data_IF_458763506092
#
_entry.id   IF_458763506092
#
_cell.length_a   1.000
_cell.length_b   1.000
_cell.length_c   1.000
_cell.angle_alpha   90.00
_cell.angle_beta   90.00
_cell.angle_gamma   90.00
#
_symmetry.space_group_name_H-M   'P 1'
#
loop_
_entity.id
_entity.type
_entity.pdbx_description
1 polymer ?
#
# COMPACT_ATOMS: atom_id res chain seq x y z
N UNK A 1 80.25 -19.34 10.35
CA UNK A 1 79.28 -17.97 11.15
C UNK A 1 79.09 -17.24 9.53
N UNK A 2 77.99 -17.07 9.06
CA UNK A 2 78.18 -15.05 7.74
C UNK A 2 76.52 -15.91 7.36
N UNK A 3 75.20 -14.98 8.06
CA UNK A 3 74.16 -14.83 7.79
C UNK A 3 73.84 -14.28 6.30
N UNK A 4 72.96 -14.95 5.84
CA UNK A 4 72.54 -13.65 4.47
C UNK A 4 71.17 -14.24 4.68
N UNK A 5 70.81 -12.27 4.78
CA UNK A 5 69.85 -11.70 4.94
C UNK A 5 69.11 -11.51 3.40
N UNK A 6 67.62 -12.16 3.27
CA UNK A 6 66.60 -11.68 1.93
C UNK A 6 66.05 -10.97 2.31
N UNK A 7 65.82 -9.95 1.30
CA UNK A 7 64.92 -8.65 1.44
C UNK A 7 63.56 -9.14 1.20
N UNK A 8 62.49 -8.81 2.09
CA UNK A 8 61.36 -8.73 1.72
C UNK A 8 60.78 -7.73 0.76
N UNK A 9 59.95 -8.35 -0.55
CA UNK A 9 59.73 -7.22 -1.60
C UNK A 9 57.68 -7.15 -0.66
N UNK A 10 58.04 -5.74 -0.67
CA UNK A 10 56.07 -5.45 0.39
C UNK A 10 56.04 -4.76 -0.75
N UNK A 11 55.30 -5.55 -1.47
CA UNK A 11 54.09 -5.20 -2.33
C UNK A 11 52.78 -4.36 -2.31
N UNK A 12 53.05 -3.09 -2.41
CA UNK A 12 52.07 -1.79 -1.84
C UNK A 12 50.78 -1.70 -2.93
N UNK A 13 49.54 -2.56 -2.62
CA UNK A 13 48.64 -2.57 -3.22
C UNK A 13 47.87 -1.29 -3.51
N UNK A 14 48.21 0.25 -4.34
CA UNK A 14 47.42 0.84 -4.34
C UNK A 14 45.99 0.68 -4.55
N UNK A 15 45.05 0.36 -3.63
CA UNK A 15 43.60 0.73 -4.09
C UNK A 15 42.73 1.57 -4.51
N UNK A 16 42.50 2.28 -5.61
CA UNK A 16 41.95 2.93 -6.51
C UNK A 16 40.64 3.11 -5.89
N UNK A 17 40.43 3.76 -5.29
CA UNK A 17 38.58 3.71 -4.44
C UNK A 17 38.36 4.65 -5.75
N UNK A 18 37.40 3.74 -6.55
CA UNK A 18 36.48 5.26 -7.53
C UNK A 18 35.41 5.16 -7.32
N UNK A 19 34.87 6.33 -6.62
CA UNK A 19 34.20 7.36 -5.92
C UNK A 19 33.12 6.85 -7.12
N UNK A 20 31.94 6.03 -7.13
CA UNK A 20 31.04 6.39 -7.58
C UNK A 20 30.25 7.30 -7.16
N UNK A 21 30.38 8.66 -7.71
CA UNK A 21 29.55 9.76 -8.49
C UNK A 21 28.55 9.34 -8.56
N UNK A 22 27.25 9.23 -7.37
CA UNK A 22 25.96 9.18 -8.12
C UNK A 22 26.02 10.62 -8.81
N UNK A 23 25.25 9.86 -9.89
CA UNK A 23 24.89 10.77 -10.85
C UNK A 23 23.62 11.85 -10.46
N UNK A 24 23.00 12.93 -10.33
CA UNK A 24 22.11 13.58 -9.82
C UNK A 24 21.23 12.93 -10.80
N UNK A 25 20.16 12.14 -9.96
CA UNK A 25 19.34 11.75 -10.22
C UNK A 25 17.94 13.00 -11.36
N UNK A 26 18.14 12.39 -12.66
CA UNK A 26 17.15 13.93 -13.14
C UNK A 26 15.79 13.36 -12.52
N UNK A 27 15.16 14.51 -11.75
CA UNK A 27 13.82 14.24 -11.07
C UNK A 27 12.53 13.69 -12.05
N UNK A 28 11.81 13.33 -12.18
CA UNK A 28 10.85 12.65 -12.83
C UNK A 28 10.03 13.90 -12.57
N UNK A 29 9.16 14.42 -13.70
CA UNK A 29 8.44 15.07 -13.19
C UNK A 29 6.88 14.39 -12.45
N UNK A 30 6.59 15.01 -11.19
CA UNK A 30 6.12 14.37 -10.13
C UNK A 30 4.27 14.31 -10.79
N UNK A 31 4.00 13.06 -11.13
CA UNK A 31 2.80 13.02 -12.27
C UNK A 31 1.42 12.80 -11.40
N UNK A 32 1.90 12.70 -9.99
CA UNK A 32 0.98 12.19 -9.02
C UNK A 32 0.86 13.26 -7.75
N UNK A 33 1.21 14.54 -8.19
CA UNK A 33 1.47 15.57 -7.46
C UNK A 33 -0.24 16.15 -6.91
N UNK A 34 -0.43 16.49 -5.67
CA UNK A 34 -1.79 16.89 -5.57
C UNK A 34 -1.75 18.49 -4.95
N UNK A 35 -2.77 19.33 -5.54
CA UNK A 35 -2.96 20.59 -5.08
C UNK A 35 -3.35 20.88 -3.48
N UNK A 36 -3.02 21.68 -3.30
CA UNK A 36 -3.15 21.89 -1.82
C UNK A 36 -5.00 22.68 -1.86
N UNK A 37 -5.32 22.51 -1.13
CA UNK A 37 -7.05 22.74 -0.98
C UNK A 37 -7.22 23.88 -0.47
N UNK A 38 -7.51 24.87 -0.45
CA UNK A 38 -8.14 26.27 0.35
C UNK A 38 -8.92 26.17 1.13
N UNK A 39 -8.93 26.53 2.49
CA UNK A 39 -10.14 26.59 3.30
C UNK A 39 -11.31 26.69 2.99
N UNK A 40 -11.69 27.86 2.38
CA UNK A 40 -12.80 28.16 1.84
C UNK A 40 -13.20 27.00 0.88
N UNK A 41 -12.40 25.74 -0.17
CA UNK A 41 -13.21 25.36 -0.75
C UNK A 41 -13.05 23.74 0.06
N UNK A 42 -12.09 23.77 1.24
CA UNK A 42 -12.39 22.48 1.99
C UNK A 42 -13.48 22.35 2.86
N UNK A 43 -14.76 23.38 3.46
CA UNK A 43 -15.40 23.70 4.12
C UNK A 43 -16.74 23.15 3.26
N UNK A 44 -16.72 23.68 1.86
CA UNK A 44 -17.69 23.22 0.76
C UNK A 44 -17.58 22.33 0.62
N UNK A 45 -16.52 21.90 0.51
CA UNK A 45 -16.21 19.89 -0.03
C UNK A 45 -17.03 19.48 1.82
N UNK A 46 -16.83 19.64 2.45
CA UNK A 46 -17.72 18.76 3.14
C UNK A 46 -18.90 19.18 3.96
N UNK A 47 -19.46 20.43 3.42
CA UNK A 47 -21.50 20.53 3.47
C UNK A 47 -21.86 19.73 2.80
N UNK A 48 -21.03 19.35 1.08
CA UNK A 48 -21.91 18.68 0.27
C UNK A 48 -21.59 17.20 0.20
N UNK A 49 -20.45 16.44 1.29
CA UNK A 49 -20.01 15.45 1.31
C UNK A 49 -21.37 14.26 1.99
N UNK A 50 -21.40 13.47 1.34
CA UNK A 50 -22.84 12.17 2.19
C UNK A 50 -21.74 11.18 3.10
N UNK A 51 -22.05 11.41 4.10
CA UNK A 51 -21.34 10.94 5.26
C UNK A 51 -22.55 9.62 5.57
N UNK A 52 -21.74 8.41 6.23
CA UNK A 52 -22.49 6.94 6.73
C UNK A 52 -23.53 7.78 7.56
N UNK A 53 -24.34 7.20 7.37
CA UNK A 53 -25.50 6.94 8.37
C UNK A 53 -24.96 5.90 9.31
N UNK A 54 -24.62 6.13 10.92
CA UNK A 54 -24.77 5.21 11.71
C UNK A 54 -25.98 4.49 12.20
N UNK A 55 -26.52 3.05 12.27
CA UNK A 55 -27.18 2.74 12.49
C UNK A 55 -27.35 2.54 13.69
N UNK A 56 -26.16 2.33 14.37
CA UNK A 56 -25.54 1.40 15.41
C UNK A 56 -25.26 2.86 16.82
N UNK A 57 -26.10 2.66 18.26
CA UNK A 57 -26.18 3.43 19.36
C UNK A 57 -24.76 3.90 19.75
N UNK A 58 -23.91 2.73 19.88
CA UNK A 58 -22.59 2.29 20.14
C UNK A 58 -21.55 2.98 19.41
N UNK A 59 -21.92 3.61 18.46
CA UNK A 59 -20.91 4.22 16.72
C UNK A 59 -20.86 5.67 16.79
N UNK A 60 -19.79 6.44 16.78
CA UNK A 60 -20.18 7.79 17.03
C UNK A 60 -20.80 8.38 15.41
N UNK A 61 -21.73 9.06 15.30
CA UNK A 61 -22.14 9.87 14.11
C UNK A 61 -20.76 10.51 13.85
N UNK A 62 -20.79 10.67 12.95
CA UNK A 62 -19.39 11.64 11.62
C UNK A 62 -20.57 13.19 11.05
N UNK A 63 -20.29 14.00 11.23
CA UNK A 63 -20.86 14.97 10.07
C UNK A 63 -19.75 16.11 9.91
N UNK A 64 -20.39 17.00 8.90
CA UNK A 64 -18.63 18.00 8.51
C UNK A 64 -19.36 18.72 9.57
N UNK A 65 -19.71 19.10 11.18
CA UNK A 65 -19.10 19.78 12.04
C UNK A 65 -18.21 19.05 12.77
N UNK A 66 -18.33 17.62 13.10
CA UNK A 66 -17.36 17.13 13.53
C UNK A 66 -16.07 16.85 13.09
N UNK A 67 -15.83 16.50 11.36
CA UNK A 67 -15.01 17.03 11.30
C UNK A 67 -13.98 18.35 11.15
N UNK A 68 -14.48 18.89 10.78
CA UNK A 68 -14.31 21.19 11.83
C UNK A 68 -13.29 20.63 12.57
N UNK A 69 -14.10 20.35 13.83
CA UNK A 69 -13.75 20.14 15.00
C UNK A 69 -12.42 19.50 15.31
N UNK A 70 -12.77 18.29 14.86
CA UNK A 70 -11.48 17.28 14.95
C UNK A 70 -10.16 17.75 13.98
N UNK A 71 -10.42 18.81 13.50
CA UNK A 71 -9.19 19.09 11.91
C UNK A 71 -9.08 18.26 11.39
N UNK A 72 -10.12 17.55 10.75
CA UNK A 72 -9.85 16.76 9.22
C UNK A 72 -10.54 16.97 8.75
N UNK A 73 -10.36 18.01 7.81
CA UNK A 73 -10.43 18.49 6.36
C UNK A 73 -9.57 17.96 5.49
N UNK A 74 -10.44 18.09 3.97
CA UNK A 74 -9.31 17.94 2.79
C UNK A 74 -8.56 19.13 2.82
N UNK A 75 -7.31 18.43 2.70
CA UNK A 75 -6.02 19.37 2.80
C UNK A 75 -5.53 19.30 1.42
N UNK A 76 -5.66 18.41 0.77
CA UNK A 76 -5.16 17.98 -0.71
C UNK A 76 -6.13 17.63 -1.67
N UNK A 77 -5.78 17.78 -3.20
CA UNK A 77 -6.64 17.53 -4.01
C UNK A 77 -5.91 16.57 -5.23
N UNK A 78 -6.48 15.81 -5.40
CA UNK A 78 -6.11 15.16 -7.19
C UNK A 78 -6.84 14.81 -7.82
N UNK A 79 -6.96 14.52 -8.84
CA UNK A 79 -7.74 14.03 -10.40
C UNK A 79 -7.13 12.84 -10.69
N UNK A 80 -7.98 11.93 -10.71
CA UNK A 80 -7.33 10.97 -11.31
C UNK A 80 -8.87 10.11 -12.17
N UNK A 81 -8.79 10.22 -13.20
CA UNK A 81 -9.48 10.45 -14.70
C UNK A 81 -10.67 10.65 -14.29
N UNK A 82 -12.24 10.14 -13.86
CA UNK A 82 -13.54 11.01 -14.18
C UNK A 82 -13.81 10.98 -12.25
N UNK A 83 -12.88 10.73 -11.50
CA UNK A 83 -12.86 11.21 -10.08
C UNK A 83 -12.06 12.23 -9.90
N UNK A 84 -12.23 13.31 -8.22
CA UNK A 84 -11.03 13.61 -7.35
C UNK A 84 -11.66 13.68 -6.43
N UNK A 85 -10.03 13.20 -5.94
CA UNK A 85 -9.91 12.87 -4.28
C UNK A 85 -9.33 14.24 -3.86
N UNK A 86 -10.43 14.17 -2.48
CA UNK A 86 -9.85 15.66 -1.88
C UNK A 86 -9.73 14.64 -0.18
N UNK A 87 -8.47 14.62 -0.35
CA UNK A 87 -7.76 14.19 1.11
C UNK A 87 -7.27 14.64 2.51
N UNK A 88 -7.62 14.28 3.12
CA UNK A 88 -6.89 14.92 4.41
C UNK A 88 -5.21 14.21 4.43
N UNK A 89 -4.50 14.77 5.15
CA UNK A 89 -3.40 14.06 5.49
C UNK A 89 -3.81 12.97 6.27
N UNK A 90 -2.40 11.78 6.42
CA UNK A 90 -2.60 10.79 7.08
C UNK A 90 -2.60 10.65 8.50
N UNK A 91 -3.32 10.24 9.30
CA UNK A 91 -3.70 10.45 10.82
C UNK A 91 -2.68 8.94 11.12
N UNK A 92 -2.00 8.83 12.74
CA UNK A 92 -1.95 7.68 12.95
C UNK A 92 -2.39 7.18 13.52
N UNK A 93 -2.29 5.61 13.69
CA UNK A 93 -3.47 4.41 14.20
C UNK A 93 -3.05 3.50 14.74
N UNK A 94 -3.38 2.46 15.06
CA UNK A 94 -2.81 1.64 16.27
C UNK A 94 -1.79 0.75 15.35
N UNK A 95 -0.41 0.28 15.83
CA UNK A 95 0.43 -1.46 15.37
C UNK A 95 0.77 -0.12 14.16
N UNK A 96 1.36 1.36 13.71
CA UNK A 96 2.45 1.67 12.86
C UNK A 96 1.45 1.60 11.74
N UNK A 97 -0.34 1.54 12.13
CA UNK A 97 -0.91 1.95 10.64
C UNK A 97 -0.99 3.53 10.34
N UNK A 98 -1.72 3.67 9.34
CA UNK A 98 -2.37 5.19 8.80
C UNK A 98 -3.72 5.09 8.43
N UNK A 99 -4.49 6.26 8.50
CA UNK A 99 -5.90 6.13 8.10
C UNK A 99 -5.88 7.59 7.66
N UNK A 100 -6.74 7.80 6.40
CA UNK A 100 -6.59 8.91 6.16
C UNK A 100 -8.14 9.06 5.84
N UNK A 101 -8.84 10.67 5.40
CA UNK A 101 -10.22 10.50 5.01
C UNK A 101 -10.27 10.64 3.48
N UNK A 102 -11.03 10.71 2.76
CA UNK A 102 -10.98 10.67 1.43
C UNK A 102 -12.41 11.39 1.24
N UNK A 103 -12.81 12.46 0.50
CA UNK A 103 -14.10 12.93 -0.16
C UNK A 103 -13.88 12.81 -1.53
N UNK A 104 -14.77 11.72 -2.04
CA UNK A 104 -14.45 11.22 -3.62
C UNK A 104 -15.18 11.89 -4.34
N UNK A 105 -15.16 12.71 -5.25
CA UNK A 105 -16.06 13.78 -5.97
C UNK A 105 -15.84 12.52 -7.43
N UNK A 106 -17.46 12.12 -7.61
CA UNK A 106 -17.64 11.69 -8.67
C UNK A 106 -19.09 12.08 -8.91
N UNK A 107 -19.24 12.42 -10.52
CA UNK A 107 -20.59 12.81 -11.14
C UNK A 107 -21.21 14.23 -10.30
N UNK A 108 -20.25 14.91 -9.88
CA UNK A 108 -20.73 15.91 -8.67
C UNK A 108 -21.35 15.69 -7.41
N UNK A 109 -21.40 14.49 -6.98
CA UNK A 109 -21.40 13.99 -5.78
C UNK A 109 -20.57 13.45 -5.09
N UNK A 110 -20.51 14.39 -3.76
CA UNK A 110 -19.20 14.17 -2.94
C UNK A 110 -19.26 12.98 -1.34
N UNK A 111 -18.24 11.76 -1.86
CA UNK A 111 -18.55 10.79 -0.86
C UNK A 111 -17.39 10.73 0.28
N UNK A 112 -17.58 10.67 1.36
CA UNK A 112 -16.93 10.99 2.54
C UNK A 112 -16.65 9.42 2.58
N UNK A 113 -15.44 8.98 2.37
CA UNK A 113 -14.55 7.52 2.59
C UNK A 113 -13.13 7.62 3.37
N UNK A 114 -12.86 6.37 4.42
CA UNK A 114 -12.29 5.93 5.17
C UNK A 114 -11.06 5.53 4.57
N UNK A 115 -9.77 6.01 4.39
CA UNK A 115 -8.64 5.36 3.30
C UNK A 115 -7.93 4.50 4.84
N UNK A 116 -7.05 3.08 4.79
CA UNK A 116 -6.25 2.59 5.47
C UNK A 116 -5.26 1.60 4.46
N UNK A 117 -3.62 2.41 5.82
CA UNK A 117 -2.73 1.70 4.45
C UNK A 117 -2.66 0.39 5.25
N UNK A 118 -2.14 -0.18 4.37
CA UNK A 118 -1.65 -1.70 4.22
C UNK A 118 -0.24 -1.99 4.87
N UNK A 119 0.21 -2.72 5.94
CA UNK A 119 1.53 -2.60 6.93
C UNK A 119 2.27 -3.43 5.68
N UNK A 120 1.99 -4.30 5.29
CA UNK A 120 2.40 -5.64 4.50
C UNK A 120 2.79 -5.03 2.87
N UNK A 121 2.11 -4.46 2.45
CA UNK A 121 2.01 -4.26 0.72
C UNK A 121 1.96 -2.92 0.82
N UNK A 122 2.13 -1.63 1.84
CA UNK A 122 2.39 -0.65 1.74
C UNK A 122 1.71 0.40 0.69
N UNK A 123 0.01 -0.25 0.46
CA UNK A 123 -0.89 0.18 -0.64
C UNK A 123 -1.45 1.00 0.47
N UNK A 124 -2.73 1.72 -0.22
CA UNK A 124 -3.93 2.41 0.49
C UNK A 124 -4.89 1.43 0.38
N UNK A 125 -6.04 0.95 0.85
CA UNK A 125 -7.40 0.49 0.72
C UNK A 125 -8.53 1.33 1.60
N UNK A 126 -9.30 1.60 1.01
CA UNK A 126 -10.80 2.08 1.22
C UNK A 126 -11.13 0.89 2.57
N UNK A 127 -11.72 1.46 3.62
CA UNK A 127 -12.42 0.43 4.39
C UNK A 127 -13.84 1.22 4.51
N UNK A 128 -15.07 0.22 4.17
CA UNK A 128 -16.27 0.37 4.37
C UNK A 128 -16.98 0.22 4.96
N UNK A 129 -15.99 -1.08 6.00
CA UNK A 129 -16.99 -1.72 7.60
C UNK A 129 -15.81 -1.78 8.46
N UNK A 130 -16.31 -2.03 9.64
CA UNK A 130 -15.47 -2.95 10.86
C UNK A 130 -16.12 -3.29 11.82
N UNK A 131 -14.48 -4.17 12.88
CA UNK A 131 -15.22 -4.89 13.96
C UNK A 131 -14.54 -4.68 15.48
N UNK A 132 -14.93 -3.95 16.53
CA UNK A 132 -14.38 -3.87 17.60
C UNK A 132 -13.24 -3.02 17.05
N UNK A 133 -12.56 -2.57 15.84
CA UNK A 133 -11.66 -1.79 14.89
C UNK A 133 -10.74 -3.14 14.55
N UNK A 134 -11.48 -4.40 13.88
CA UNK A 134 -10.48 -4.45 12.68
C UNK A 134 -11.25 -4.22 11.73
N UNK A 135 -10.33 -4.26 10.47
CA UNK A 135 -10.88 -3.68 9.12
C UNK A 135 -11.63 -4.90 8.47
N UNK A 136 -12.22 -4.29 7.44
CA UNK A 136 -13.06 -5.57 6.74
C UNK A 136 -12.31 -5.10 5.66
N UNK A 137 -12.39 -6.88 4.89
CA UNK A 137 -11.28 -6.85 3.77
C UNK A 137 -11.99 -6.77 2.83
N UNK A 138 -13.25 -7.16 2.38
CA UNK A 138 -13.49 -7.09 0.99
C UNK A 138 -14.28 -8.60 0.37
N UNK A 139 -14.10 -9.46 -0.43
CA UNK A 139 -14.29 -10.31 -0.93
C UNK A 139 -12.89 -11.10 -1.36
N UNK A 140 -12.14 -10.32 -1.83
CA UNK A 140 -10.19 -10.47 -1.63
C UNK A 140 -9.40 -8.77 -1.31
N UNK A 141 -8.48 -9.58 -0.35
CA UNK A 141 -7.61 -8.33 0.18
C UNK A 141 -7.67 -7.65 -0.89
N UNK A 142 -7.39 -7.82 -1.88
CA UNK A 142 -7.07 -6.26 -3.08
C UNK A 142 -7.58 -5.59 -3.67
N UNK A 143 -9.03 -6.21 -3.43
CA UNK A 143 -10.42 -5.61 -4.28
C UNK A 143 -11.02 -4.08 -3.74
N UNK A 144 -10.14 -4.29 -2.88
CA UNK A 144 -10.02 -2.33 -1.96
C UNK A 144 -8.97 -1.36 -2.25
N UNK A 145 -8.45 -1.29 -2.82
CA UNK A 145 -6.91 -1.06 -3.19
C UNK A 145 -7.65 0.38 -4.00
N UNK A 146 -7.25 1.57 -3.77
CA UNK A 146 -7.69 2.93 -4.32
C UNK A 146 -6.76 3.05 -5.36
N UNK A 147 -6.78 4.07 -6.17
CA UNK A 147 -5.67 4.20 -7.55
C UNK A 147 -4.81 4.20 -7.15
N UNK A 148 -3.32 4.20 -7.78
CA UNK A 148 -1.88 4.15 -7.49
C UNK A 148 -1.75 5.36 -7.06
N UNK A 149 -2.36 6.36 -8.01
CA UNK A 149 -1.90 7.70 -8.07
C UNK A 149 -2.15 7.93 -6.56
N UNK A 150 -4.14 7.99 -5.97
CA UNK A 150 -3.47 8.24 -4.57
C UNK A 150 -3.01 7.78 -3.48
N UNK A 151 -2.45 6.29 -3.93
CA UNK A 151 -1.41 5.79 -3.29
C UNK A 151 -0.27 6.26 -2.78
N UNK A 152 0.33 6.82 -4.05
CA UNK A 152 1.46 7.50 -3.81
C UNK A 152 1.46 8.87 -3.15
N UNK A 153 0.05 9.68 -3.85
CA UNK A 153 -0.42 11.09 -3.18
C UNK A 153 0.28 10.62 -2.00
N UNK A 154 -0.54 9.73 -1.06
CA UNK A 154 -1.22 9.98 0.77
C UNK A 154 1.14 9.13 1.29
N UNK A 155 1.35 8.04 0.26
CA UNK A 155 2.80 7.56 1.05
C UNK A 155 3.73 9.09 0.99
N UNK A 156 3.25 10.13 -0.02
CA UNK A 156 4.44 11.15 -0.11
C UNK A 156 3.94 11.97 1.33
N UNK A 157 2.93 11.61 1.30
CA UNK A 157 2.54 12.89 3.14
C UNK A 157 2.67 11.68 4.18
N UNK A 158 3.16 10.19 3.95
CA UNK A 158 3.18 9.78 5.12
C UNK A 158 3.84 10.27 6.16
N UNK A 159 5.54 10.83 5.82
CA UNK A 159 6.66 10.98 6.89
C UNK A 159 5.52 12.18 7.85
N UNK A 160 4.82 12.92 7.65
CA UNK A 160 3.98 14.34 8.22
C UNK A 160 2.53 13.59 8.35
N UNK A 161 2.64 12.83 9.62
CA UNK A 161 1.55 12.48 10.02
C UNK A 161 0.54 13.93 10.63
N UNK A 162 -0.52 13.91 10.28
CA UNK A 162 -1.64 15.39 10.74
C UNK A 162 -2.24 14.76 12.35
N UNK A 163 -2.22 16.14 13.12
CA UNK A 163 -2.56 15.32 14.71
C UNK A 163 -4.20 15.96 14.23
N UNK A 164 -4.90 15.06 14.89
CA UNK A 164 -6.23 15.11 15.06
C UNK A 164 -6.35 15.84 16.48
N UNK A 165 -7.70 16.16 16.42
CA UNK A 165 -8.27 17.42 17.87
C UNK A 165 -9.67 16.31 18.44
N UNK A 166 -9.56 16.13 19.71
CA UNK A 166 -10.73 15.96 20.24
C UNK A 166 -11.92 16.61 19.77
N UNK A 167 -13.11 15.90 19.75
CA UNK A 167 -14.56 16.65 19.47
C UNK A 167 -15.07 16.81 20.93
N UNK A 168 -14.87 16.29 21.74
CA UNK A 168 -15.44 16.23 23.14
C UNK A 168 -14.71 17.07 24.03
N UNK A 169 -13.76 17.98 23.85
CA UNK A 169 -12.61 18.62 24.34
C UNK A 169 -12.48 17.50 25.35
N UNK A 170 -11.93 16.49 25.06
CA UNK A 170 -11.15 15.33 25.97
C UNK A 170 -9.93 15.06 25.29
N UNK A 171 -8.86 16.61 25.97
CA UNK A 171 -7.46 15.89 25.31
C UNK A 171 -6.64 15.10 26.00
N UNK A 172 -7.18 13.84 26.63
CA UNK A 172 -6.60 12.70 27.54
C UNK A 172 -6.53 11.65 26.20
N UNK A 173 -7.61 11.61 25.62
CA UNK A 173 -7.80 10.77 23.86
C UNK A 173 -6.53 10.58 22.91
N UNK A 174 -5.59 9.44 22.92
CA UNK A 174 -4.77 9.45 22.31
C UNK A 174 -4.72 9.67 20.81
N UNK A 175 -4.17 10.12 20.01
CA UNK A 175 -4.27 10.19 18.39
C UNK A 175 -5.02 8.84 17.77
N UNK A 176 -4.61 7.58 18.37
CA UNK A 176 -4.87 6.31 17.81
C UNK A 176 -6.58 6.36 17.81
N UNK A 177 -7.09 6.95 19.57
CA UNK A 177 -8.27 7.13 19.97
C UNK A 177 -9.11 7.56 19.15
N UNK A 178 -8.47 8.73 18.71
CA UNK A 178 -9.72 9.19 18.00
C UNK A 178 -9.63 9.27 16.58
N UNK A 179 -8.81 8.72 16.25
CA UNK A 179 -8.60 8.00 14.68
C UNK A 179 -9.50 6.64 14.73
N UNK A 180 -9.59 5.73 15.78
CA UNK A 180 -10.66 4.88 15.77
C UNK A 180 -12.28 5.22 15.44
N UNK A 181 -12.14 6.24 16.43
CA UNK A 181 -13.65 7.04 16.02
C UNK A 181 -13.84 7.53 14.85
N UNK A 182 -13.04 8.53 13.90
CA UNK A 182 -13.16 8.46 12.89
C UNK A 182 -14.00 7.13 11.79
N UNK A 183 -12.59 6.26 12.40
CA UNK A 183 -12.81 5.07 11.33
C UNK A 183 -13.75 4.69 11.70
N UNK A 184 -14.68 4.38 12.98
CA UNK A 184 -15.90 3.57 13.55
C UNK A 184 -16.57 4.25 13.29
N UNK A 185 -16.88 5.71 12.99
CA UNK A 185 -18.23 6.38 12.22
C UNK A 185 -18.20 6.12 11.15
N UNK A 186 -17.33 6.44 10.02
CA UNK A 186 -17.33 6.65 8.98
C UNK A 186 -17.67 5.04 7.75
N UNK A 187 -17.30 4.06 8.96
CA UNK A 187 -17.49 2.08 8.02
C UNK A 187 -19.18 2.10 8.88
N UNK A 188 -19.16 0.92 8.40
CA UNK A 188 -20.42 0.06 8.70
C UNK A 188 -20.29 -1.24 9.91
N UNK A 189 -20.44 -0.75 10.21
CA UNK A 189 -20.32 -2.18 11.92
C UNK A 189 -20.57 -3.63 11.22
N UNK A 190 -19.51 -4.84 11.09
CA UNK A 190 -19.86 -5.94 10.62
C UNK A 190 -21.06 -6.49 11.45
N UNK A 191 -21.74 -6.17 12.71
CA UNK A 191 -22.87 -6.53 13.03
C UNK A 191 -24.11 -6.12 12.88
N UNK A 192 -24.16 -5.20 11.60
CA UNK A 192 -25.23 -4.28 11.36
C UNK A 192 -25.70 -5.51 10.41
N UNK A 193 -26.57 -5.04 10.15
CA UNK A 193 -28.07 -5.80 8.90
C UNK A 193 -27.41 -5.17 7.03
N UNK A 194 -26.61 -3.99 7.18
CA UNK A 194 -26.03 -3.38 6.28
C UNK A 194 -24.53 -3.74 5.53
N UNK A 195 -23.99 -4.91 6.59
CA UNK A 195 -22.75 -5.86 6.76
C UNK A 195 -23.18 -6.88 5.87
N UNK A 196 -22.29 -7.19 4.96
CA UNK A 196 -22.48 -9.04 4.35
C UNK A 196 -21.33 -9.69 4.83
N UNK A 197 -21.15 -10.63 5.70
CA UNK A 197 -20.26 -11.50 5.73
C UNK A 197 -20.05 -12.61 5.66
N UNK A 198 -19.00 -13.25 5.20
CA UNK A 198 -18.49 -14.32 4.20
C UNK A 198 -17.97 -15.62 5.25
N UNK A 199 -17.76 -17.03 5.31
CA UNK A 199 -17.88 -17.74 5.79
C UNK A 199 -15.77 -17.91 6.58
N UNK A 200 -15.24 -17.22 5.66
CA UNK A 200 -13.63 -17.19 5.80
C UNK A 200 -13.34 -16.12 6.36
N UNK A 201 -14.69 -15.28 7.06
CA UNK A 201 -14.63 -14.20 7.92
C UNK A 201 -14.29 -13.00 7.22
N UNK A 202 -14.19 -12.79 5.62
CA UNK A 202 -14.08 -11.10 5.36
C UNK A 202 -15.75 -11.08 5.74
N UNK A 203 -15.52 -9.69 4.97
CA UNK A 203 -16.74 -9.05 5.54
C UNK A 203 -16.93 -7.31 4.66
N UNK A 204 -17.85 -7.00 4.11
CA UNK A 204 -18.20 -5.52 3.39
C UNK A 204 -19.70 -4.97 3.53
N UNK A 205 -20.03 -3.92 2.91
CA UNK A 205 -21.27 -3.33 2.84
C UNK A 205 -21.95 -3.73 2.01
N UNK A 206 -22.98 -3.44 2.01
CA UNK A 206 -23.93 -3.83 0.63
C UNK A 206 -23.99 -2.53 -0.35
N UNK A 207 -23.48 -1.53 0.15
CA UNK A 207 -23.37 -0.94 -1.33
C UNK A 207 -21.88 -1.10 -1.98
N UNK A 208 -20.67 -1.55 -1.12
CA UNK A 208 -19.78 -2.37 -1.61
C UNK A 208 -20.05 -3.25 -2.53
N UNK A 209 -21.04 -4.23 -1.95
CA UNK A 209 -21.21 -5.53 -3.29
C UNK A 209 -22.03 -4.94 -5.04
N UNK A 210 -22.49 -3.48 -4.38
CA UNK A 210 -23.45 -2.70 -5.19
C UNK A 210 -22.51 -3.06 -6.34
N UNK A 211 -21.40 -2.05 -6.02
CA UNK A 211 -20.59 -1.15 -6.75
C UNK A 211 -19.47 -1.85 -7.49
N UNK A 212 -19.13 -2.71 -6.69
CA UNK A 212 -17.99 -3.81 -7.57
C UNK A 212 -18.23 -5.63 -7.36
N UNK A 213 -17.41 -5.50 -8.87
CA UNK A 213 -18.25 -7.15 -9.39
C UNK A 213 -17.30 -8.23 -8.31
N UNK A 214 -18.23 -9.10 -8.42
CA UNK A 214 -16.93 -10.05 -7.46
C UNK A 214 -16.36 -10.51 -8.28
N UNK A 215 -16.23 -10.45 -9.64
CA UNK A 215 -15.71 -11.60 -10.43
C UNK A 215 -14.44 -10.60 -10.94
N UNK A 216 -12.91 -10.47 -10.30
CA UNK A 216 -11.69 -9.53 -11.14
C UNK A 216 -11.16 -9.76 -12.20
N UNK A 217 -10.50 -8.98 -13.14
CA UNK A 217 -9.96 -9.32 -14.06
C UNK A 217 -8.61 -10.23 -13.20
N UNK A 218 -8.48 -11.64 -13.49
CA UNK A 218 -7.87 -12.26 -13.39
C UNK A 218 -6.43 -12.58 -14.71
N UNK A 219 -5.72 -12.10 -13.85
CA UNK A 219 -4.16 -11.44 -14.43
C UNK A 219 -3.19 -12.53 -14.53
N UNK A 220 -3.16 -13.12 -13.58
CA UNK A 220 -1.84 -14.63 -14.04
C UNK A 220 -2.76 -15.52 -13.63
N UNK A 221 -1.89 -16.43 -13.86
CA UNK A 221 -2.21 -18.07 -14.17
C UNK A 221 -1.45 -18.69 -12.96
N UNK A 222 -1.96 -19.61 -12.06
CA UNK A 222 -0.94 -20.09 -10.92
C UNK A 222 -1.10 -21.65 -11.15
N UNK A 223 -0.07 -22.54 -11.48
CA UNK A 223 -0.37 -24.18 -11.25
C UNK A 223 -0.65 -24.46 -9.81
N UNK A 224 0.45 -24.91 -9.54
CA UNK A 224 0.20 -25.41 -7.84
C UNK A 224 0.06 -24.44 -6.86
N UNK A 225 -0.62 -24.36 -5.76
CA UNK A 225 -0.46 -23.90 -4.25
C UNK A 225 0.03 -24.18 -3.26
N UNK A 226 0.77 -23.77 -2.46
CA UNK A 226 1.06 -24.40 -0.95
C UNK A 226 0.69 -23.86 0.06
N UNK A 227 0.58 -24.83 1.09
CA UNK A 227 0.33 -24.55 2.58
C UNK A 227 0.87 -23.85 3.16
N UNK A 228 0.22 -22.89 3.63
CA UNK A 228 0.85 -22.08 4.98
C UNK A 228 0.87 -22.40 6.30
N UNK A 229 1.43 -22.08 7.38
CA UNK A 229 1.40 -23.42 8.62
C UNK A 229 0.11 -22.13 9.36
N UNK A 230 -0.62 -21.14 8.99
CA UNK A 230 -1.85 -20.87 9.32
C UNK A 230 -2.72 -21.71 8.51
N UNK A 231 -2.53 -23.03 7.64
CA UNK A 231 -3.29 -23.79 6.66
C UNK A 231 -4.30 -22.81 5.62
N UNK A 232 -3.43 -21.54 4.87
CA UNK A 232 -3.43 -20.90 4.10
C UNK A 232 -3.18 -21.02 2.98
N UNK A 233 -3.78 -20.92 1.54
CA UNK A 233 -2.97 -21.15 0.19
C UNK A 233 -2.45 -20.23 0.09
N UNK A 234 -1.12 -20.01 -0.43
CA UNK A 234 -0.60 -19.49 -1.18
C UNK A 234 0.28 -19.43 -2.69
N UNK A 235 0.24 -19.11 -3.71
CA UNK A 235 0.79 -19.75 -5.04
C UNK A 235 2.34 -20.60 -4.49
N UNK A 236 2.37 -21.61 -5.56
CA UNK A 236 4.11 -21.38 -5.50
C UNK A 236 4.71 -20.63 -6.77
N UNK A 237 5.61 -19.98 -5.96
CA UNK A 237 5.72 -18.53 -6.79
C UNK A 237 6.66 -19.27 -8.31
N UNK A 238 7.17 -20.95 -7.78
CA UNK A 238 7.89 -21.51 -9.60
C UNK A 238 7.06 -21.55 -10.66
N UNK A 239 5.53 -21.76 -10.00
CA UNK A 239 4.50 -21.71 -11.05
C UNK A 239 3.27 -21.03 -11.52
N UNK A 240 3.64 -19.60 -10.83
CA UNK A 240 3.16 -18.55 -11.48
C UNK A 240 3.63 -18.59 -12.85
N UNK A 241 2.44 -17.93 -13.60
CA UNK A 241 3.04 -17.43 -15.15
C UNK A 241 2.71 -16.01 -15.28
N UNK A 242 3.64 -15.35 -15.32
CA UNK A 242 3.47 -14.14 -16.28
C UNK A 242 1.99 -13.97 -16.93
N UNK A 243 1.75 -12.87 -16.88
CA UNK A 243 0.42 -12.50 -18.48
C UNK A 243 1.61 -12.16 -19.81
N UNK A 244 0.59 -12.15 -21.08
CA UNK A 244 1.06 -11.61 -22.28
C UNK A 244 2.21 -10.58 -22.24
N UNK A 245 3.12 -10.37 -22.86
CA UNK A 245 3.90 -9.18 -22.84
C UNK A 245 3.72 -7.82 -22.87
N UNK A 246 2.53 -7.74 -24.09
CA UNK A 246 1.99 -6.11 -23.91
C UNK A 246 1.30 -5.81 -22.43
N UNK A 247 0.59 -6.94 -21.82
CA UNK A 247 0.19 -6.23 -20.24
C UNK A 247 1.85 -6.38 -19.21
N UNK A 248 2.70 -6.79 -19.34
CA UNK A 248 3.56 -6.37 -18.48
C UNK A 248 4.60 -4.98 -17.95
N UNK A 249 4.97 -4.90 -17.17
CA UNK A 249 5.51 -3.54 -17.23
C UNK A 249 6.40 -2.89 -17.90
N UNK A 250 6.15 -2.20 -18.38
CA UNK A 250 7.55 -1.30 -19.59
C UNK A 250 8.43 -0.60 -18.27
N UNK A 251 9.46 -1.30 -18.37
CA UNK A 251 10.50 -0.96 -17.12
C UNK A 251 11.29 0.16 -17.61
N UNK A 252 11.23 0.66 -18.60
CA UNK A 252 12.22 1.83 -19.08
C UNK A 252 11.64 2.57 -19.19
N UNK A 253 10.08 3.12 -18.82
CA UNK A 253 9.12 4.28 -18.79
C UNK A 253 8.61 4.48 -17.35
N UNK A 254 9.33 4.20 -16.85
CA UNK A 254 9.02 4.89 -14.94
C UNK A 254 8.14 6.21 -15.36
N UNK A 255 6.89 6.15 -14.73
CA UNK A 255 6.17 6.64 -14.26
C UNK A 255 6.04 7.79 -13.30
N UNK A 256 6.32 7.63 -12.43
CA UNK A 256 6.99 8.20 -11.08
C UNK A 256 8.01 7.21 -9.67
N UNK A 257 8.11 8.28 -9.17
CA UNK A 257 9.36 7.45 -7.76
C UNK A 257 9.71 8.32 -6.90
N UNK A 258 9.54 8.07 -5.56
CA UNK A 258 9.31 8.49 -4.52
C UNK A 258 9.77 7.86 -3.81
N UNK A 259 10.09 8.26 -2.47
CA UNK A 259 10.60 7.83 -1.07
C UNK A 259 10.17 7.50 0.07
N UNK A 260 10.27 7.23 0.82
CA UNK A 260 9.00 7.38 2.16
C UNK A 260 9.79 6.31 3.51
N UNK A 261 9.35 6.46 4.87
CA UNK A 261 9.66 5.82 5.82
C UNK A 261 8.42 5.03 6.31
N UNK A 262 8.44 3.50 6.18
CA UNK A 262 7.67 2.59 6.70
C UNK A 262 8.41 2.47 8.06
N UNK A 263 6.97 2.92 9.47
CA UNK A 263 7.85 2.70 10.82
C UNK A 263 7.30 0.93 10.86
N UNK A 264 6.40 0.54 10.46
CA UNK A 264 6.36 -0.93 10.75
C UNK A 264 7.70 -1.49 9.36
N UNK A 265 7.86 -1.31 8.76
CA UNK A 265 9.47 -1.54 7.82
C UNK A 265 10.17 -1.64 8.64
N UNK A 266 10.83 -0.70 9.63
CA UNK A 266 11.79 -0.56 10.37
C UNK A 266 11.63 -1.05 11.74
N UNK A 267 10.79 -1.73 12.16
CA UNK A 267 10.49 -2.06 13.43
C UNK A 267 11.16 -3.58 13.41
N UNK A 268 11.14 -4.24 12.50
CA UNK A 268 11.58 -5.33 12.00
C UNK A 268 12.78 -5.87 10.97
N UNK A 269 13.51 -4.40 10.67
CA UNK A 269 14.62 -4.73 9.85
C UNK A 269 15.68 -3.48 10.50
N UNK A 270 15.58 -3.57 11.63
CA UNK A 270 16.81 -2.85 12.58
C UNK A 270 16.99 -1.59 12.12
N UNK A 271 15.47 -0.79 12.47
CA UNK A 271 15.70 0.85 11.76
C UNK A 271 15.42 1.35 10.51
N UNK A 272 15.87 0.09 9.65
CA UNK A 272 15.79 0.78 8.11
C UNK A 272 14.67 0.93 7.55
N UNK A 273 13.62 1.50 7.77
CA UNK A 273 12.22 1.77 6.88
C UNK A 273 12.11 2.24 5.94
N UNK A 274 13.17 2.38 5.33
CA UNK A 274 12.73 3.66 3.71
C UNK A 274 13.00 2.64 2.59
N UNK A 275 12.23 2.98 2.15
CA UNK A 275 11.73 2.25 0.82
C UNK A 275 11.35 3.24 -0.31
N UNK A 276 11.12 2.88 -1.17
CA UNK A 276 11.68 3.57 -2.84
C UNK A 276 10.47 2.75 -3.39
N UNK A 277 9.37 4.02 -3.84
CA UNK A 277 8.20 3.76 -4.50
C UNK A 277 8.29 3.39 -6.23
N UNK A 278 8.09 2.98 -6.94
CA UNK A 278 8.28 2.96 -8.53
C UNK A 278 7.17 2.85 -9.29
N UNK A 279 6.42 3.39 -10.07
CA UNK A 279 5.18 2.98 -11.07
C UNK A 279 6.02 3.04 -12.26
N UNK A 280 5.33 1.82 -12.92
CA UNK A 280 5.51 1.68 -14.54
C UNK A 280 3.59 1.15 -14.90
N UNK A 281 3.61 2.02 -16.25
CA UNK A 281 2.59 1.37 -16.87
C UNK A 281 3.34 0.55 -18.09
N UNK A 282 2.07 -0.42 -18.20
CA UNK A 282 2.06 -1.49 -19.45
C UNK A 282 2.62 -1.04 -20.81
N UNK A 283 3.44 -2.38 -21.49
CA UNK A 283 3.70 -2.15 -22.72
C UNK A 283 2.25 -1.30 -23.37
N UNK A 284 0.99 -1.84 -23.70
CA UNK A 284 0.28 -1.37 -23.95
C UNK A 284 -0.54 -0.27 -23.00
N UNK A 285 -0.31 0.53 -21.79
CA UNK A 285 -0.78 1.44 -21.48
C UNK A 285 -2.05 1.26 -20.70
N UNK A 286 -2.03 0.12 -20.44
CA UNK A 286 -4.21 -0.73 -19.77
C UNK A 286 -3.76 -0.85 -17.87
N UNK A 287 -2.47 -1.11 -18.16
CA UNK A 287 -2.42 -1.62 -16.31
C UNK A 287 -0.82 -0.49 -15.80
N UNK A 288 -1.21 -0.39 -14.86
CA UNK A 288 0.16 0.29 -13.68
C UNK A 288 0.39 -0.68 -12.70
N UNK A 289 1.48 -0.31 -12.59
CA UNK A 289 2.41 -0.94 -11.62
C UNK A 289 2.94 -0.50 -10.09
N UNK A 290 2.86 -0.62 -8.88
CA UNK A 290 3.66 -0.16 -8.28
C UNK A 290 4.47 -1.21 -7.60
N UNK A 291 5.85 -0.71 -7.67
CA UNK A 291 6.95 -1.56 -6.98
C UNK A 291 7.27 -1.06 -5.53
N UNK A 292 7.56 -1.83 -4.85
CA UNK A 292 9.09 -1.09 -3.33
C UNK A 292 10.05 -1.74 -3.50
N UNK A 293 11.20 -0.70 -3.21
CA UNK A 293 12.61 -1.75 -3.19
C UNK A 293 12.87 -0.87 -1.99
N UNK A 294 13.59 -1.52 -1.43
CA UNK A 294 13.98 -1.49 0.08
C UNK A 294 15.79 -0.65 -0.18
N UNK A 295 16.53 -0.34 0.93
CA UNK A 295 18.12 -0.12 1.05
C UNK A 295 18.49 -1.32 0.87
N UNK A 296 18.52 -3.03 1.05
CA UNK A 296 19.00 -3.58 0.34
C UNK A 296 18.67 -4.45 -1.24
N UNK A 297 18.14 -3.38 -1.83
CA UNK A 297 17.76 -3.45 -3.34
C UNK A 297 16.51 -4.57 -3.40
N UNK A 298 16.18 -5.19 -2.58
CA UNK A 298 15.01 -5.90 -2.40
C UNK A 298 13.66 -5.53 -2.87
N UNK A 299 13.17 -5.81 -3.42
CA UNK A 299 11.83 -5.34 -4.55
C UNK A 299 10.68 -6.55 -4.28
N UNK A 300 9.10 -5.92 -4.12
CA UNK A 300 8.42 -6.27 -4.21
C UNK A 300 7.17 -5.70 -5.41
N UNK A 301 6.26 -6.27 -5.98
CA UNK A 301 5.22 -5.70 -6.43
C UNK A 301 4.08 -5.50 -5.32
N UNK A 302 3.62 -4.66 -5.24
CA UNK A 302 2.62 -3.89 -4.62
C UNK A 302 1.08 -3.65 -4.65
N UNK A 303 0.65 -3.82 -5.78
CA UNK A 303 -0.54 -3.76 -6.48
C UNK A 303 -0.53 -3.18 -7.87
N UNK A 304 -0.97 -4.32 -8.91
CA UNK A 304 -1.48 -3.50 -10.33
C UNK A 304 -2.85 -2.95 -10.12
N UNK A 305 -2.93 -2.05 -11.14
CA UNK A 305 -4.23 -1.17 -11.37
C UNK A 305 -4.41 -1.20 -13.00
N UNK A 306 -5.76 -1.22 -12.98
CA UNK A 306 -6.22 -1.53 -14.34
C UNK A 306 -6.84 -0.03 -14.81
N UNK A 307 -6.42 0.28 -15.51
CA UNK A 307 -6.49 2.17 -15.86
C UNK A 307 -7.93 2.19 -16.65
N UNK A 308 -8.53 1.27 -17.47
CA UNK A 308 -9.54 1.36 -17.53
C UNK A 308 -10.90 1.65 -17.30
N UNK A 309 -11.47 0.54 -16.46
CA UNK A 309 -12.46 1.01 -15.31
C UNK A 309 -12.25 2.21 -15.02
N UNK A 310 -13.41 2.78 -14.94
CA UNK A 310 -13.62 4.23 -14.05
C UNK A 310 -13.85 3.98 -12.79
N UNK A 311 -13.54 5.30 -12.14
CA UNK A 311 -13.15 5.28 -10.41
C UNK A 311 -15.17 5.27 -9.98
N UNK A 312 -15.68 4.30 -9.12
CA UNK A 312 -17.04 4.86 -8.71
C UNK A 312 -16.64 5.51 -7.52
N UNK A 313 -18.08 5.39 -6.70
CA UNK A 313 -18.38 6.52 -5.34
C UNK A 313 -17.69 6.31 -4.28
N UNK A 314 -16.92 4.60 -4.60
CA UNK A 314 -15.99 4.10 -3.30
C UNK A 314 -14.66 4.87 -3.13
N UNK A 315 -14.20 5.71 -4.40
CA UNK A 315 -13.05 5.79 -5.09
C UNK A 315 -12.20 4.66 -5.24
N UNK A 316 -12.49 3.70 -6.02
CA UNK A 316 -12.41 2.32 -6.55
C UNK A 316 -12.38 2.28 -7.70
N UNK A 317 -11.13 1.35 -8.61
CA UNK A 317 -11.68 1.23 -9.73
C UNK A 317 -12.58 -0.09 -10.18
N UNK A 318 -14.22 0.25 -10.73
CA UNK A 318 -15.24 -0.88 -11.14
C UNK A 318 -14.58 -2.18 -11.48
N UNK A 319 -13.11 -2.26 -11.75
CA UNK A 319 -12.37 -3.46 -11.69
C UNK A 319 -11.38 -4.12 -11.33
N UNK A 320 -10.91 -4.61 -10.26
CA UNK A 320 -10.09 -4.56 -10.02
C UNK A 320 -8.91 -5.80 -10.58
N UNK A 321 -7.56 -5.73 -10.26
CA UNK A 321 -6.66 -6.81 -10.94
C UNK A 321 -6.48 -8.01 -9.92
N UNK A 322 -6.97 -9.19 -10.06
CA UNK A 322 -6.42 -10.50 -9.13
C UNK A 322 -4.81 -10.75 -9.72
N UNK A 323 -4.08 -10.57 -9.10
CA UNK A 323 -2.45 -10.79 -9.47
C UNK A 323 -2.38 -12.55 -9.64
N UNK A 324 -3.37 -12.80 -8.73
CA UNK A 324 -3.12 -13.91 -8.30
C UNK A 324 -1.66 -14.85 -7.77
N UNK A 325 -0.98 -14.19 -7.14
CA UNK A 325 -0.10 -14.70 -6.13
C UNK A 325 1.33 -14.24 -7.20
N UNK A 326 1.05 -12.94 -8.49
CA UNK A 326 2.11 -12.29 -8.93
C UNK A 326 2.99 -11.20 -7.35
N UNK A 327 2.01 -10.68 -6.86
CA UNK A 327 2.47 -10.15 -5.68
C UNK A 327 2.42 -11.19 -4.22
N UNK A 328 3.73 -10.77 -3.63
CA UNK A 328 3.99 -10.95 -1.85
C UNK A 328 4.65 -9.74 -1.35
N UNK A 329 4.19 -9.66 -0.52
CA UNK A 329 5.56 -8.11 0.65
C UNK A 329 6.34 -8.48 1.10
N UNK A 330 7.24 -8.03 0.64
CA UNK A 330 8.89 -8.26 1.92
C UNK A 330 8.89 -8.74 2.78
N UNK A 331 7.72 -7.99 3.74
CA UNK A 331 7.57 -8.94 4.96
C UNK A 331 6.29 -9.29 5.04
N UNK A 332 5.87 -10.60 6.01
CA UNK A 332 4.89 -11.23 6.14
C UNK A 332 4.84 -12.09 7.41
N UNK A 333 3.75 -12.32 8.03
CA UNK A 333 3.64 -12.84 9.26
C UNK A 333 4.10 -14.42 8.71
N UNK A 334 5.11 -15.00 9.65
CA UNK A 334 5.43 -16.05 9.75
C UNK A 334 4.80 -17.45 9.12
N UNK A 335 3.28 -17.36 10.13
CA UNK A 335 2.77 -18.26 9.56
C UNK A 335 1.55 -18.22 8.21
N UNK A 336 2.05 -17.38 7.23
CA UNK A 336 1.63 -17.34 5.67
C UNK A 336 2.65 -17.43 5.22
N UNK A 337 4.18 -17.32 5.64
CA UNK A 337 4.82 -18.13 4.52
C UNK A 337 5.01 -19.65 4.44
N UNK A 338 5.29 -20.04 3.46
CA UNK A 338 5.03 -21.41 3.32
C UNK A 338 6.20 -22.29 3.83
N UNK A 339 6.53 -23.42 4.42
CA UNK A 339 7.74 -23.84 5.66
C UNK A 339 9.23 -23.84 4.64
N UNK A 340 9.08 -24.07 2.98
CA UNK A 340 10.02 -24.06 2.18
C UNK A 340 10.40 -22.83 1.88
N UNK A 341 9.73 -21.85 1.98
CA UNK A 341 10.52 -20.24 1.86
C UNK A 341 11.21 -19.89 3.46
N UNK A 342 11.03 -20.63 4.64
CA UNK A 342 11.34 -19.85 5.91
C UNK A 342 10.47 -19.55 6.90
N UNK A 343 9.16 -20.12 6.64
CA UNK A 343 7.96 -19.82 7.29
C UNK A 343 8.35 -20.98 8.61
N UNK A 344 9.10 -19.46 10.06
CA UNK A 344 9.35 -20.89 11.14
C UNK A 344 8.85 -19.85 12.19
N UNK A 345 8.33 -20.85 13.22
CA UNK A 345 7.42 -20.29 14.48
C UNK A 345 8.12 -18.98 14.95
N UNK A 346 8.25 -17.31 14.67
CA UNK A 346 8.60 -16.12 15.36
C UNK A 346 7.64 -15.31 15.38
N UNK A 347 7.35 -14.53 16.73
CA UNK A 347 6.86 -13.77 17.16
C UNK A 347 6.65 -12.32 16.18
N UNK A 348 5.76 -12.25 14.87
CA UNK A 348 5.26 -11.02 14.20
C UNK A 348 5.73 -11.55 12.82
N UNK A 349 5.77 -10.00 12.26
CA UNK A 349 6.51 -10.15 10.71
C UNK A 349 7.74 -10.20 10.68
N UNK A 350 8.31 -11.13 9.46
CA UNK A 350 9.56 -11.90 9.16
C UNK A 350 9.89 -11.36 7.27
N UNK A 351 11.32 -11.70 6.90
CA UNK A 351 11.45 -11.36 5.75
C UNK A 351 11.01 -12.86 4.92
N UNK A 352 9.88 -12.29 4.04
CA UNK A 352 9.48 -13.30 2.75
C UNK A 352 10.18 -13.20 1.93
N UNK A 353 11.11 -12.73 1.85
CA UNK A 353 12.56 -11.97 0.76
C UNK A 353 12.54 -13.96 -0.12
N UNK A 354 12.55 -14.95 0.53
CA UNK A 354 13.11 -15.89 0.15
C UNK A 354 11.85 -16.52 -0.92
N UNK A 355 10.63 -16.47 -0.77
CA UNK A 355 9.27 -16.98 -1.41
C UNK A 355 9.23 -15.56 -2.84
N UNK A 356 9.46 -14.04 -2.41
CA UNK A 356 9.61 -13.17 -2.88
C UNK A 356 10.53 -13.19 -4.17
N UNK A 357 11.54 -13.45 -3.79
CA UNK A 357 12.87 -13.02 -5.14
C UNK A 357 12.60 -14.80 -5.99
N UNK A 358 11.70 -15.14 -6.04
CA UNK A 358 11.24 -16.48 -6.69
C UNK A 358 10.18 -16.24 -8.04
N UNK A 359 9.17 -14.99 -7.40
CA UNK A 359 8.38 -14.77 -8.40
C UNK A 359 8.75 -13.99 -9.42
N UNK A 360 8.09 -14.74 -10.88
CA UNK A 360 8.65 -14.57 -11.94
C UNK A 360 8.80 -12.94 -12.58
N UNK A 361 7.40 -12.34 -12.08
CA UNK A 361 7.33 -10.59 -11.89
C UNK A 361 8.81 -9.68 -11.21
N UNK A 362 9.14 -10.40 -10.13
CA UNK A 362 9.81 -9.90 -9.73
C UNK A 362 11.75 -10.09 -10.45
N UNK A 363 11.64 -11.57 -10.61
CA UNK A 363 12.67 -11.47 -11.75
C UNK A 363 12.80 -10.97 -13.00
N UNK A 364 12.15 -10.79 -13.80
CA UNK A 364 11.50 -9.33 -14.69
C UNK A 364 11.58 -8.24 -14.21
N UNK A 365 11.34 -7.73 -13.29
CA UNK A 365 11.81 -6.52 -13.06
C UNK A 365 13.40 -6.33 -12.97
N UNK A 366 13.61 -7.12 -11.91
CA UNK A 366 15.71 -7.04 -12.22
C UNK A 366 16.24 -7.17 -13.30
N UNK A 367 15.78 -8.13 -14.23
CA UNK A 367 16.24 -8.02 -15.40
C UNK A 367 16.09 -6.98 -16.72
N UNK A 368 14.67 -6.37 -16.40
CA UNK A 368 14.54 -5.33 -17.32
C UNK A 368 15.76 -4.18 -16.54
N UNK A 369 15.90 -3.89 -15.88
CA UNK A 369 17.18 -3.21 -15.77
C UNK A 369 18.33 -3.58 -15.50
N UNK A 370 18.75 -4.68 -16.15
CA UNK A 370 19.93 -4.88 -16.03
C UNK A 370 20.54 -5.26 -14.54
N UNK A 371 19.90 -5.80 -13.58
CA UNK A 371 20.38 -6.04 -12.05
C UNK A 371 20.01 -7.34 -12.28
N UNK A 372 20.99 -8.07 -10.99
CA UNK A 372 20.79 -9.47 -10.67
C UNK A 372 20.16 -9.02 -9.42
N UNK A 373 19.30 -10.19 -8.97
CA UNK A 373 18.19 -10.14 -8.23
C UNK A 373 18.91 -10.74 -6.66
N UNK A 374 19.05 -9.22 -6.10
CA UNK A 374 19.27 -9.85 -4.12
C UNK A 374 19.44 -11.50 -3.91
N UNK A 375 21.20 -11.58 -3.70
CA UNK A 375 20.99 -13.20 -2.39
C UNK A 375 20.41 -12.71 -1.28
N UNK A 376 20.23 -13.75 -0.50
CA UNK A 376 19.94 -14.76 0.46
C UNK A 376 21.00 -13.90 1.78
N UNK A 377 22.00 -14.33 1.21
CA UNK A 377 23.40 -13.66 2.02
C UNK A 377 23.86 -12.39 1.78
N UNK A 378 24.28 -11.95 3.08
CA UNK A 378 25.00 -11.08 2.84
C UNK A 378 26.39 -11.21 1.86
N UNK A 379 26.60 -10.53 0.80
CA UNK A 379 27.79 -10.51 0.04
C UNK A 379 28.96 -10.86 0.84
#
# INVERSE_FOLDING_TARGET
MFALRSPFCVLLVLGCATSFALADEATLPNQFATQKTQPAVANKILEHARFLKQDSPDRPQIDAATLRTMNALPQYSLVVDNAVFHLSGPFAFYGGRQIALAFVEVDDEVHARVLYRSNSQFSWRMCDATDGGHLGKGFHEFDKQVPIPVTVALLKMYDEPQTVQSFDNDASRSQSDLAKVLLQGLTIDRRSQQCISQADGHYYSREYAALIPSQPMVFSLVGKRLTTASSGLVADPREVKLPAREHLPNLQKEVDSFRFTSVAYAEVNAGQGELTGRVFDSFDGKLRYLFFEDRKGRAALSTVEHLLPEVNALGLRSRYVDTQGMDAPLLEYFLQIPAAFGGKKEPGYTSNWRYVRQLPIIQYYYSGQGRMVPSIFPP
#
